data_IF_412045126485
#
_entry.id   IF_412045126485
#
_cell.length_a   1.000
_cell.length_b   1.000
_cell.length_c   1.000
_cell.angle_alpha   90.00
_cell.angle_beta   90.00
_cell.angle_gamma   90.00
#
_symmetry.space_group_name_H-M   'P 1'
#
loop_
_entity.id
_entity.type
_entity.pdbx_description
1 polymer ?
#
# COMPACT_ATOMS: atom_id res chain seq x y z
N UNK A 1 -56.38 -81.73 6.57
CA UNK A 1 -57.20 -81.05 6.03
C UNK A 1 -57.41 -79.75 5.21
N UNK A 2 -57.90 -79.55 4.21
CA UNK A 2 -58.80 -78.55 2.84
C UNK A 2 -58.13 -77.18 3.15
N UNK A 3 -57.78 -76.69 1.88
CA UNK A 3 -58.18 -75.92 1.07
C UNK A 3 -57.11 -75.50 0.53
N UNK A 4 -56.73 -75.83 -0.91
CA UNK A 4 -56.74 -75.40 -2.52
C UNK A 4 -57.33 -74.20 -2.56
N UNK A 5 -56.19 -73.53 -3.66
CA UNK A 5 -56.46 -72.82 -4.68
C UNK A 5 -56.22 -71.34 -4.67
N UNK A 6 -55.54 -70.96 -5.57
CA UNK A 6 -55.96 -70.15 -6.79
C UNK A 6 -54.63 -69.37 -7.64
N UNK A 7 -54.14 -70.23 -8.72
CA UNK A 7 -53.11 -69.39 -9.39
C UNK A 7 -53.30 -67.92 -9.58
N UNK A 8 -52.30 -67.58 -10.54
CA UNK A 8 -52.21 -66.65 -12.01
C UNK A 8 -50.60 -65.89 -12.28
N UNK A 9 -49.95 -66.48 -13.42
CA UNK A 9 -49.05 -66.23 -13.89
C UNK A 9 -49.00 -64.56 -14.03
N UNK A 10 -47.90 -64.26 -14.29
CA UNK A 10 -47.14 -62.86 -14.72
C UNK A 10 -45.46 -63.03 -14.84
N UNK A 11 -45.21 -63.34 -16.28
CA UNK A 11 -44.29 -63.49 -17.01
C UNK A 11 -44.08 -61.77 -17.61
N UNK A 12 -43.09 -61.31 -17.76
CA UNK A 12 -42.58 -59.58 -18.67
C UNK A 12 -42.24 -58.92 -17.14
N UNK A 13 -41.58 -58.78 -16.65
CA UNK A 13 -40.52 -57.62 -15.76
C UNK A 13 -39.09 -57.79 -16.03
N UNK A 14 -38.55 -57.61 -16.81
CA UNK A 14 -37.12 -57.45 -17.02
C UNK A 14 -36.71 -56.84 -18.12
N UNK A 15 -37.55 -56.30 -19.03
CA UNK A 15 -36.92 -55.47 -20.25
C UNK A 15 -36.85 -53.70 -19.59
N UNK A 16 -37.86 -53.76 -18.09
CA UNK A 16 -38.06 -52.09 -17.82
C UNK A 16 -37.27 -51.88 -16.81
N UNK A 17 -36.49 -53.04 -16.03
CA UNK A 17 -35.60 -52.80 -14.56
C UNK A 17 -34.43 -52.70 -15.51
N UNK A 18 -34.18 -53.24 -16.67
CA UNK A 18 -32.31 -53.23 -17.59
C UNK A 18 -32.62 -51.16 -18.10
N UNK A 19 -34.03 -51.16 -18.46
CA UNK A 19 -34.28 -49.21 -18.74
C UNK A 19 -33.58 -48.83 -17.79
N UNK A 20 -34.15 -48.80 -16.60
CA UNK A 20 -34.40 -47.89 -15.05
C UNK A 20 -32.68 -47.96 -14.87
N UNK A 21 -32.32 -49.62 -14.98
CA UNK A 21 -30.73 -49.28 -14.31
C UNK A 21 -29.76 -48.39 -15.71
N UNK A 22 -29.92 -48.78 -16.70
CA UNK A 22 -28.96 -47.85 -18.08
C UNK A 22 -29.43 -46.60 -17.70
N UNK A 23 -30.33 -45.77 -17.48
CA UNK A 23 -30.70 -44.72 -17.32
C UNK A 23 -30.00 -44.18 -15.78
N UNK A 24 -30.44 -44.73 -14.73
CA UNK A 24 -29.64 -44.47 -13.64
C UNK A 24 -28.16 -44.84 -13.50
N UNK A 25 -27.76 -45.50 -14.56
CA UNK A 25 -25.91 -45.33 -14.62
C UNK A 25 -25.97 -43.89 -15.99
N UNK A 26 -26.27 -44.04 -16.71
CA UNK A 26 -26.58 -42.65 -17.37
C UNK A 26 -26.55 -41.16 -16.52
N UNK A 27 -27.68 -41.21 -15.57
CA UNK A 27 -27.53 -40.21 -14.79
C UNK A 27 -26.56 -39.70 -13.69
N UNK A 28 -25.64 -40.95 -13.24
CA UNK A 28 -24.29 -40.55 -12.23
C UNK A 28 -23.49 -40.27 -13.37
N UNK A 29 -23.13 -41.16 -14.46
CA UNK A 29 -22.22 -40.64 -15.39
C UNK A 29 -22.14 -39.47 -15.53
N UNK A 30 -23.54 -38.27 -16.04
CA UNK A 30 -23.85 -36.82 -16.06
C UNK A 30 -23.39 -36.40 -14.82
N UNK A 31 -23.68 -37.01 -13.58
CA UNK A 31 -23.52 -35.99 -12.59
C UNK A 31 -22.02 -36.46 -11.61
N UNK A 32 -21.04 -37.49 -12.68
CA UNK A 32 -19.85 -37.39 -12.42
C UNK A 32 -18.88 -36.15 -13.85
N UNK A 33 -19.51 -36.06 -14.78
CA UNK A 33 -19.33 -35.35 -15.78
C UNK A 33 -19.43 -33.94 -15.03
N UNK A 34 -20.72 -33.59 -14.59
CA UNK A 34 -20.46 -32.08 -14.17
C UNK A 34 -19.62 -31.90 -12.81
N UNK A 35 -19.64 -32.80 -11.76
CA UNK A 35 -19.08 -32.53 -10.93
C UNK A 35 -17.53 -32.54 -11.01
N UNK A 36 -16.96 -33.40 -11.90
CA UNK A 36 -15.55 -33.73 -12.87
C UNK A 36 -15.28 -32.13 -13.20
N UNK A 37 -16.24 -31.74 -14.46
CA UNK A 37 -16.14 -29.93 -14.90
C UNK A 37 -16.03 -28.89 -13.75
N UNK A 38 -16.69 -29.30 -12.61
CA UNK A 38 -16.81 -28.20 -11.44
C UNK A 38 -15.66 -28.57 -10.77
N UNK A 39 -14.97 -29.48 -10.42
CA UNK A 39 -13.67 -29.74 -9.52
C UNK A 39 -12.38 -29.46 -10.54
N UNK A 40 -12.60 -29.81 -11.95
CA UNK A 40 -11.31 -29.75 -13.11
C UNK A 40 -11.29 -27.67 -12.59
N UNK A 41 -12.32 -27.38 -12.81
CA UNK A 41 -11.82 -25.66 -12.11
C UNK A 41 -11.44 -25.12 -11.07
N UNK A 42 -11.83 -25.61 -10.20
CA UNK A 42 -11.00 -26.02 -8.61
C UNK A 42 -10.15 -26.65 -7.97
N UNK A 43 -8.62 -25.93 -8.83
CA UNK A 43 -7.76 -26.30 -7.92
C UNK A 43 -6.82 -24.87 -8.85
N UNK A 44 -6.24 -24.01 -7.48
CA UNK A 44 -5.49 -23.09 -7.51
C UNK A 44 -5.94 -21.94 -8.14
N UNK A 45 -7.11 -21.61 -7.29
CA UNK A 45 -7.07 -19.97 -7.25
C UNK A 45 -6.95 -20.05 -5.90
N UNK A 46 -6.67 -19.20 -4.83
CA UNK A 46 -6.68 -18.59 -3.63
C UNK A 46 -7.40 -17.53 -3.90
N UNK A 47 -8.95 -16.90 -2.50
CA UNK A 47 -9.72 -16.78 -2.60
C UNK A 47 -9.69 -15.42 -2.57
N UNK A 48 -9.97 -14.37 -3.42
CA UNK A 48 -9.98 -12.72 -3.05
C UNK A 48 -11.85 -12.61 -2.44
N UNK A 49 -11.47 -12.60 -0.95
CA UNK A 49 -12.67 -12.94 -0.71
C UNK A 49 -12.47 -11.32 -0.15
N UNK A 50 -13.47 -9.83 -0.72
CA UNK A 50 -14.39 -9.42 0.34
C UNK A 50 -14.54 -8.12 -1.43
N UNK A 51 -15.82 -8.30 -1.21
CA UNK A 51 -16.66 -7.29 -2.02
C UNK A 51 -16.64 -7.72 -3.65
N UNK A 52 -17.86 -8.87 -3.63
CA UNK A 52 -18.88 -8.28 -4.81
C UNK A 52 -20.36 -8.18 -4.42
N UNK A 53 -20.23 -6.88 -5.09
CA UNK A 53 -22.27 -6.68 -5.04
C UNK A 53 -22.06 -6.51 -6.82
N UNK A 54 -23.20 -7.03 -7.32
CA UNK A 54 -23.28 -7.18 -8.58
C UNK A 54 -24.13 -5.93 -8.95
N UNK A 55 -23.59 -5.54 -10.41
CA UNK A 55 -24.39 -4.69 -11.44
C UNK A 55 -23.79 -5.67 -12.20
N UNK A 56 -24.47 -6.15 -13.49
CA UNK A 56 -24.12 -6.94 -14.55
C UNK A 56 -24.08 -5.81 -15.77
N UNK A 57 -23.07 -5.27 -15.78
CA UNK A 57 -22.74 -4.71 -17.19
C UNK A 57 -21.87 -5.86 -18.38
N UNK A 58 -22.31 -6.21 -19.16
CA UNK A 58 -22.31 -7.08 -20.48
C UNK A 58 -20.76 -6.47 -20.98
N UNK A 59 -19.79 -6.87 -21.32
CA UNK A 59 -18.56 -6.50 -21.71
C UNK A 59 -18.53 -7.28 -23.68
N UNK A 60 -18.97 -6.63 -24.75
CA UNK A 60 -19.00 -6.37 -25.96
C UNK A 60 -18.15 -5.78 -26.22
N UNK A 61 -16.69 -5.85 -26.91
CA UNK A 61 -16.01 -5.23 -27.49
C UNK A 61 -15.98 -3.87 -27.80
N UNK A 62 -15.08 -3.20 -27.37
CA UNK A 62 -15.25 -1.44 -27.64
C UNK A 62 -13.49 -1.87 -29.00
N UNK A 63 -14.27 -1.98 -30.34
CA UNK A 63 -13.67 -1.64 -31.21
C UNK A 63 -13.38 -0.12 -31.39
N UNK A 64 -12.26 0.32 -31.73
CA UNK A 64 -12.14 1.53 -31.52
C UNK A 64 -13.15 2.49 -32.44
N UNK A 65 -13.57 3.74 -32.76
CA UNK A 65 -14.66 4.46 -33.47
C UNK A 65 -13.64 4.70 -34.76
N UNK A 66 -12.42 4.85 -34.93
CA UNK A 66 -11.54 5.07 -35.78
C UNK A 66 -11.26 4.02 -36.16
N UNK A 67 -11.14 2.66 -35.93
CA UNK A 67 -10.99 1.24 -36.44
C UNK A 67 -12.11 1.16 -37.50
N UNK A 68 -13.26 1.73 -37.19
CA UNK A 68 -14.71 0.99 -37.73
C UNK A 68 -14.48 2.30 -39.05
N UNK A 69 -14.17 3.62 -38.58
CA UNK A 69 -13.67 4.47 -40.02
C UNK A 69 -13.32 3.99 -40.67
N UNK A 70 -12.22 3.69 -40.31
CA UNK A 70 -10.77 3.31 -41.13
C UNK A 70 -11.13 2.22 -42.46
N UNK A 71 -12.20 1.13 -41.68
CA UNK A 71 -12.78 -0.07 -42.08
C UNK A 71 -13.72 0.73 -43.47
N UNK A 72 -14.46 1.56 -42.72
CA UNK A 72 -15.89 1.94 -43.58
C UNK A 72 -15.08 2.62 -44.76
N UNK A 73 -14.07 3.21 -44.89
CA UNK A 73 -12.94 3.91 -45.88
C UNK A 73 -12.67 3.43 -46.84
N UNK A 74 -12.07 1.74 -46.13
CA UNK A 74 -11.50 0.86 -47.11
C UNK A 74 -12.18 0.33 -48.05
N UNK A 75 -13.38 -0.30 -47.40
CA UNK A 75 -14.76 -0.71 -48.43
C UNK A 75 -14.98 0.14 -49.16
N UNK A 76 -15.43 1.34 -48.68
CA UNK A 76 -15.80 2.06 -49.79
C UNK A 76 -14.43 2.89 -51.08
N UNK A 77 -13.77 2.59 -50.85
CA UNK A 77 -12.13 2.49 -51.89
C UNK A 77 -12.58 1.29 -52.65
N UNK A 78 -12.75 0.26 -52.61
CA UNK A 78 -12.47 -1.18 -53.08
C UNK A 78 -14.13 -0.90 -53.98
N UNK A 79 -14.71 -0.70 -53.23
CA UNK A 79 -16.18 -0.42 -53.89
C UNK A 79 -16.35 0.79 -55.49
N UNK A 80 -15.16 1.77 -55.29
CA UNK A 80 -14.95 2.66 -56.14
C UNK A 80 -14.37 2.35 -57.27
N UNK A 81 -13.31 0.98 -57.01
CA UNK A 81 -12.32 0.66 -58.16
C UNK A 81 -13.20 -0.69 -58.70
N UNK A 82 -13.81 -1.26 -58.11
CA UNK A 82 -15.02 -2.07 -58.67
C UNK A 82 -15.79 -1.30 -60.08
N UNK A 83 -16.52 -0.18 -59.59
CA UNK A 83 -17.43 0.72 -60.37
C UNK A 83 -16.25 1.53 -61.43
N UNK A 84 -15.32 1.05 -61.44
CA UNK A 84 -14.32 1.57 -62.68
C UNK A 84 -13.63 0.42 -63.64
N UNK A 85 -14.19 -0.70 -63.40
CA UNK A 85 -13.64 -2.38 -64.06
C UNK A 85 -14.88 -2.77 -64.96
N UNK A 86 -15.66 -2.25 -64.57
CA UNK A 86 -17.04 -2.48 -65.45
C UNK A 86 -17.10 -2.02 -66.66
N UNK A 87 -17.31 -1.99 -67.72
CA UNK A 87 -16.92 -1.19 -69.11
C UNK A 87 -18.25 -1.68 -69.81
N UNK A 88 -19.44 -0.76 -69.07
CA UNK A 88 -20.64 -1.02 -70.19
C UNK A 88 -21.29 0.35 -69.71
N UNK A 89 -21.88 0.95 -70.87
CA UNK A 89 -22.33 2.94 -70.46
C UNK A 89 -23.78 2.36 -70.65
N UNK A 90 -24.36 1.86 -69.81
CA UNK A 90 -26.55 2.24 -69.19
C UNK A 90 -26.65 1.73 -68.15
N UNK A 91 -26.81 3.31 -66.96
CA UNK A 91 -28.29 3.38 -66.79
C UNK A 91 -27.42 4.78 -65.51
N UNK A 92 -29.07 5.62 -65.78
CA UNK A 92 -28.91 6.55 -65.03
C UNK A 92 -28.58 6.66 -63.33
N UNK A 93 -28.50 5.54 -62.65
CA UNK A 93 -28.71 5.08 -61.47
C UNK A 93 -27.22 4.77 -61.15
N UNK A 94 -26.01 4.90 -61.76
CA UNK A 94 -24.56 4.94 -61.42
C UNK A 94 -23.99 5.63 -61.35
N UNK A 95 -24.65 7.47 -61.69
CA UNK A 95 -24.30 8.43 -61.56
C UNK A 95 -24.62 8.94 -60.21
N UNK A 96 -25.70 8.97 -59.60
CA UNK A 96 -26.27 8.76 -58.38
C UNK A 96 -25.40 8.24 -57.18
N UNK A 97 -25.06 7.09 -57.76
CA UNK A 97 -24.62 6.28 -56.85
C UNK A 97 -22.95 6.69 -56.21
N UNK A 98 -22.23 7.25 -57.09
CA UNK A 98 -21.15 7.85 -57.20
C UNK A 98 -20.71 8.76 -56.54
N UNK A 99 -21.95 10.17 -56.35
CA UNK A 99 -22.43 11.16 -55.63
C UNK A 99 -23.18 10.98 -54.74
N UNK A 100 -23.19 10.31 -53.77
CA UNK A 100 -23.58 9.47 -52.72
C UNK A 100 -22.80 8.83 -52.06
N UNK A 101 -21.63 8.62 -52.53
CA UNK A 101 -20.65 8.12 -51.83
C UNK A 101 -19.65 9.07 -51.73
N UNK A 102 -19.19 9.81 -52.59
CA UNK A 102 -18.81 10.98 -52.24
C UNK A 102 -19.05 11.95 -51.10
N UNK A 103 -20.63 12.15 -51.10
CA UNK A 103 -20.86 12.85 -49.59
C UNK A 103 -21.01 12.39 -48.60
N UNK A 104 -21.18 10.94 -48.75
CA UNK A 104 -20.72 10.17 -47.50
C UNK A 104 -19.26 10.43 -47.05
N UNK A 105 -18.21 10.18 -48.05
CA UNK A 105 -16.71 10.42 -47.42
C UNK A 105 -16.57 11.79 -47.18
N UNK A 106 -16.95 12.69 -47.83
CA UNK A 106 -17.06 13.97 -47.21
C UNK A 106 -17.71 14.27 -46.02
N UNK A 107 -19.28 13.63 -45.18
CA UNK A 107 -19.45 13.76 -44.00
C UNK A 107 -18.44 12.82 -43.05
N UNK A 108 -17.68 11.94 -43.42
CA UNK A 108 -16.82 11.10 -42.75
C UNK A 108 -15.38 12.09 -42.37
N UNK A 109 -15.16 12.84 -43.09
CA UNK A 109 -13.89 13.36 -43.49
C UNK A 109 -14.34 15.01 -42.24
N UNK A 110 -15.54 15.16 -42.48
CA UNK A 110 -16.11 16.45 -41.48
C UNK A 110 -15.99 15.77 -40.33
N UNK A 111 -16.48 14.26 -39.70
CA UNK A 111 -16.24 13.74 -38.48
C UNK A 111 -15.16 13.26 -37.86
N UNK A 112 -14.34 13.14 -38.65
CA UNK A 112 -12.75 13.25 -38.14
C UNK A 112 -12.20 14.62 -38.21
N UNK A 113 -12.40 15.69 -38.92
CA UNK A 113 -11.81 17.18 -38.16
C UNK A 113 -12.39 17.42 -37.31
N UNK A 114 -13.49 17.37 -36.88
CA UNK A 114 -14.57 17.77 -35.75
C UNK A 114 -13.99 16.89 -34.78
N UNK A 115 -13.67 15.06 -34.36
CA UNK A 115 -13.06 14.67 -33.54
C UNK A 115 -11.40 15.00 -33.43
N UNK A 116 -10.82 15.20 -34.56
CA UNK A 116 -9.48 15.69 -34.34
C UNK A 116 -9.38 17.09 -33.48
N UNK A 117 -10.29 18.02 -34.19
CA UNK A 117 -10.09 19.36 -33.03
C UNK A 117 -10.59 19.35 -32.35
N UNK A 118 -11.27 18.24 -31.19
CA UNK A 118 -12.30 17.80 -29.92
C UNK A 118 -11.40 17.72 -29.27
N UNK A 119 -9.89 16.84 -30.04
CA UNK A 119 -8.79 15.96 -29.08
C UNK A 119 -8.01 17.02 -28.70
N UNK A 120 -7.52 18.04 -29.26
CA UNK A 120 -6.57 19.52 -29.41
C UNK A 120 -6.72 20.73 -28.35
N UNK A 121 -8.41 20.76 -28.46
CA UNK A 121 -9.36 21.42 -27.53
C UNK A 121 -10.30 20.73 -26.57
N UNK A 122 -9.81 20.29 -25.56
CA UNK A 122 -10.12 19.94 -24.40
C UNK A 122 -9.51 19.36 -22.56
N UNK A 123 -8.20 19.62 -22.60
CA UNK A 123 -7.98 19.12 -21.51
C UNK A 123 -7.15 20.09 -20.94
N UNK A 124 -7.71 21.18 -20.90
CA UNK A 124 -7.48 22.10 -19.52
C UNK A 124 -7.92 21.97 -18.02
N UNK A 125 -6.87 21.86 -17.13
CA UNK A 125 -7.49 21.14 -16.32
C UNK A 125 -8.36 22.88 -15.24
N UNK A 126 -9.09 23.10 -15.68
CA UNK A 126 -9.81 23.85 -14.60
C UNK A 126 -11.57 24.26 -14.77
N UNK A 127 -11.98 23.14 -14.81
CA UNK A 127 -13.63 22.96 -14.68
C UNK A 127 -13.51 22.05 -13.83
N UNK A 128 -13.67 22.42 -12.57
CA UNK A 128 -14.10 21.46 -11.05
C UNK A 128 -15.40 21.25 -11.34
N UNK A 129 -15.90 19.85 -10.65
CA UNK A 129 -16.83 19.51 -9.81
C UNK A 129 -15.76 18.97 -8.30
N UNK A 130 -15.94 19.08 -7.19
CA UNK A 130 -15.42 18.80 -6.06
C UNK A 130 -15.75 17.39 -6.08
N UNK A 131 -15.35 16.33 -7.11
CA UNK A 131 -15.10 15.09 -6.53
C UNK A 131 -13.77 14.42 -7.97
N UNK A 132 -12.48 14.29 -7.50
CA UNK A 132 -11.72 13.36 -8.26
C UNK A 132 -10.03 12.96 -7.67
N UNK A 133 -10.21 12.38 -6.67
CA UNK A 133 -8.96 12.13 -6.27
C UNK A 133 -8.56 10.70 -6.52
N UNK A 134 -9.42 10.03 -7.41
CA UNK A 134 -8.95 8.77 -7.90
C UNK A 134 -8.88 8.82 -9.57
N UNK A 135 -8.99 9.92 -9.86
CA UNK A 135 -8.63 10.21 -11.56
C UNK A 135 -7.40 9.81 -12.34
N UNK A 136 -6.65 9.63 -11.61
CA UNK A 136 -5.20 9.30 -12.08
C UNK A 136 -4.73 7.89 -12.52
N UNK A 137 -5.72 7.61 -11.27
CA UNK A 137 -6.20 5.23 -11.55
C UNK A 137 -6.24 5.31 -12.77
N UNK A 138 -7.77 5.74 -12.90
CA UNK A 138 -8.36 5.65 -14.06
C UNK A 138 -7.75 5.20 -15.51
N UNK A 139 -6.21 5.90 -15.25
CA UNK A 139 -5.64 5.89 -16.85
C UNK A 139 -4.66 4.46 -16.94
N UNK A 140 -4.79 3.75 -15.64
CA UNK A 140 -3.78 3.16 -16.03
C UNK A 140 -4.81 1.40 -16.45
N UNK A 141 -4.39 0.69 -17.18
CA UNK A 141 -4.65 -0.39 -17.65
C UNK A 141 -4.62 -1.75 -16.57
N UNK A 142 -3.48 -1.64 -15.95
CA UNK A 142 -2.73 -2.50 -15.35
C UNK A 142 -3.44 -2.64 -13.35
N UNK A 143 -4.19 -3.26 -12.63
CA UNK A 143 -4.85 -3.55 -12.04
C UNK A 143 -3.80 -3.12 -10.43
N UNK A 144 -2.57 -3.58 -10.70
CA UNK A 144 -2.09 -3.10 -9.73
C UNK A 144 -1.52 -2.00 -9.49
N UNK A 145 -0.99 -1.24 -10.47
CA UNK A 145 -0.76 0.17 -10.64
C UNK A 145 -2.08 0.84 -10.37
N UNK A 146 -3.53 0.47 -10.54
CA UNK A 146 -4.73 1.61 -9.89
C UNK A 146 -4.98 0.93 -8.38
N UNK A 147 -4.10 -0.35 -7.89
CA UNK A 147 -4.29 -0.36 -6.33
C UNK A 147 -3.53 0.03 -5.98
N UNK A 148 -1.93 0.27 -6.40
CA UNK A 148 -1.30 1.53 -5.89
C UNK A 148 -1.44 2.78 -6.03
N UNK A 149 -1.75 3.06 -6.92
CA UNK A 149 -2.12 4.75 -7.25
C UNK A 149 -3.64 5.20 -6.68
N UNK A 150 -4.30 4.60 -6.28
CA UNK A 150 -5.56 5.00 -5.44
C UNK A 150 -5.41 5.12 -3.85
N UNK A 151 -6.16 6.85 -3.78
CA UNK A 151 -5.92 6.58 -2.63
C UNK A 151 -6.19 5.89 -1.40
N UNK A 152 -5.65 5.49 -0.28
CA UNK A 152 -5.91 4.87 0.73
C UNK A 152 -6.46 4.88 1.93
N UNK A 153 -7.87 5.41 2.27
CA UNK A 153 -9.00 6.01 2.65
C UNK A 153 -7.93 5.22 4.57
N UNK A 154 -8.24 6.39 5.79
CA UNK A 154 -7.89 6.04 7.12
C UNK A 154 -9.02 5.22 7.78
N UNK A 155 -8.78 3.55 8.62
CA UNK A 155 -10.38 3.57 8.56
C UNK A 155 -10.85 4.25 9.60
N UNK A 156 -10.11 5.15 10.55
CA UNK A 156 -10.47 5.47 11.40
C UNK A 156 -11.59 6.38 10.98
N UNK A 157 -11.54 6.91 9.59
CA UNK A 157 -12.21 7.90 9.17
C UNK A 157 -11.87 9.63 9.72
N UNK A 158 -10.78 9.79 10.10
CA UNK A 158 -9.98 10.91 10.98
C UNK A 158 -8.42 11.22 10.31
N UNK A 159 -8.13 12.10 10.41
CA UNK A 159 -6.76 12.01 9.68
C UNK A 159 -6.11 11.33 10.99
N UNK A 160 -4.68 11.05 9.78
CA UNK A 160 -3.56 10.23 10.33
C UNK A 160 -3.01 10.46 11.26
N UNK A 161 -1.75 10.02 12.19
CA UNK A 161 -0.77 10.96 12.73
C UNK A 161 0.03 11.72 12.08
N UNK A 162 0.32 12.17 10.25
CA UNK A 162 0.70 12.55 9.98
C UNK A 162 0.04 14.29 9.36
N UNK A 163 -1.60 14.34 9.81
CA UNK A 163 -2.50 15.02 9.52
C UNK A 163 -3.29 14.98 8.63
N UNK A 164 -2.77 13.88 7.48
CA UNK A 164 -3.39 13.74 6.47
C UNK A 164 -5.13 12.72 6.42
N UNK A 165 -6.11 12.90 5.89
CA UNK A 165 -7.03 12.02 6.05
C UNK A 165 -7.31 10.57 5.07
N UNK A 166 -6.19 10.53 4.47
CA UNK A 166 -5.51 9.34 3.59
C UNK A 166 -3.85 9.49 3.38
N UNK A 167 -3.60 8.30 2.97
CA UNK A 167 -2.18 7.62 2.38
C UNK A 167 -2.52 8.09 0.79
N UNK A 168 -1.12 8.88 0.44
CA UNK A 168 -1.34 9.26 -1.17
C UNK A 168 -0.09 8.37 -1.26
N UNK A 169 0.33 7.69 -2.21
CA UNK A 169 1.21 7.23 -2.44
C UNK A 169 2.47 8.45 -3.17
N UNK A 170 3.39 7.48 -3.29
CA UNK A 170 4.25 8.46 -3.92
C UNK A 170 4.66 8.41 -5.74
N UNK A 171 3.77 9.27 -6.38
CA UNK A 171 4.29 9.16 -8.00
C UNK A 171 3.90 10.90 -8.21
N UNK A 172 4.25 11.35 -8.93
CA UNK A 172 4.10 12.71 -9.24
C UNK A 172 3.01 13.47 -9.85
N UNK A 173 1.69 12.07 -9.94
CA UNK A 173 0.94 13.13 -10.25
C UNK A 173 0.01 13.95 -8.80
N UNK A 174 0.49 13.78 -7.28
CA UNK A 174 -0.20 14.39 -6.44
C UNK A 174 0.81 15.98 -6.75
N UNK A 175 2.16 16.03 -7.13
CA UNK A 175 2.70 17.32 -7.63
C UNK A 175 1.60 17.71 -8.18
N UNK A 176 0.99 17.72 -9.25
CA UNK A 176 0.09 18.83 -10.54
C UNK A 176 -0.87 18.97 -9.45
N UNK A 177 -1.57 18.49 -8.44
CA UNK A 177 -2.90 18.92 -7.77
C UNK A 177 -2.27 19.29 -6.33
N UNK A 178 -0.65 19.50 -6.23
CA UNK A 178 -0.35 20.31 -5.50
C UNK A 178 0.62 21.10 -5.90
N UNK A 179 0.14 21.69 -7.00
CA UNK A 179 1.12 22.88 -7.76
C UNK A 179 1.52 23.77 -7.38
N UNK A 180 0.59 24.91 -6.46
CA UNK A 180 1.13 25.94 -6.12
C UNK A 180 2.32 25.82 -4.39
N UNK A 181 1.77 24.93 -3.88
CA UNK A 181 2.47 24.29 -2.35
C UNK A 181 4.25 23.86 -3.66
N UNK A 182 3.96 23.13 -4.50
CA UNK A 182 5.06 22.94 -4.83
C UNK A 182 5.87 23.98 -5.84
N UNK A 183 5.22 24.75 -6.65
CA UNK A 183 5.69 26.01 -6.68
C UNK A 183 6.68 27.03 -5.90
N UNK A 184 5.69 27.18 -4.77
CA UNK A 184 6.34 27.65 -3.71
C UNK A 184 7.73 27.25 -2.70
N UNK A 185 7.64 25.71 -3.01
CA UNK A 185 9.03 25.30 -2.70
C UNK A 185 9.89 25.29 -3.05
N UNK A 186 9.44 25.25 -4.66
CA UNK A 186 10.51 25.38 -6.04
C UNK A 186 11.37 26.97 -6.06
N UNK A 187 10.43 27.66 -5.43
CA UNK A 187 10.80 28.91 -5.39
C UNK A 187 11.93 29.51 -4.73
N UNK A 188 13.16 29.35 -5.14
CA UNK A 188 14.70 29.57 -4.79
C UNK A 188 15.90 29.97 -5.84
N UNK A 189 16.30 30.82 -5.61
CA UNK A 189 17.68 31.14 -6.28
C UNK A 189 18.88 29.95 -6.31
N UNK A 190 19.37 29.87 -7.32
CA UNK A 190 20.51 28.69 -7.46
C UNK A 190 21.44 29.05 -6.68
N UNK A 191 22.27 28.45 -5.73
CA UNK A 191 23.46 28.64 -4.77
C UNK A 191 23.68 30.11 -3.46
N UNK A 192 21.65 29.65 -3.26
CA UNK A 192 21.46 30.31 -2.31
C UNK A 192 21.23 29.65 -1.23
N UNK A 193 20.88 30.11 0.64
CA UNK A 193 20.57 29.52 1.33
C UNK A 193 18.84 29.19 0.63
N UNK A 194 18.54 27.65 1.25
CA UNK A 194 17.26 27.57 1.24
C UNK A 194 16.25 28.52 2.26
N UNK A 195 14.60 28.55 1.99
CA UNK A 195 14.04 28.96 2.31
C UNK A 195 13.38 28.41 4.19
N UNK A 196 13.33 28.28 4.91
CA UNK A 196 13.33 27.24 6.19
C UNK A 196 11.61 27.19 6.28
N UNK A 197 11.53 26.43 5.50
CA UNK A 197 10.20 25.81 5.21
C UNK A 197 10.00 24.57 4.88
N UNK A 198 10.47 23.57 6.27
CA UNK A 198 10.56 22.10 6.08
C UNK A 198 9.13 21.42 6.20
N UNK A 199 7.81 22.01 6.76
CA UNK A 199 7.13 22.06 6.92
C UNK A 199 6.19 21.70 5.80
N UNK A 200 6.65 22.51 4.56
CA UNK A 200 6.27 22.54 3.53
C UNK A 200 6.59 21.50 2.49
N UNK A 201 7.46 21.33 2.71
CA UNK A 201 8.74 19.81 2.37
C UNK A 201 8.11 18.66 2.67
N UNK A 202 7.57 18.70 4.03
CA UNK A 202 7.15 17.58 4.53
C UNK A 202 5.34 17.46 4.70
N UNK A 203 4.98 18.38 3.64
CA UNK A 203 3.39 18.45 3.50
C UNK A 203 3.52 17.49 2.11
N UNK A 204 4.34 18.18 1.28
CA UNK A 204 4.61 17.65 -0.21
C UNK A 204 4.58 16.02 0.20
N UNK A 205 5.72 15.71 0.91
CA UNK A 205 5.73 13.88 1.00
C UNK A 205 4.70 13.52 1.87
N UNK A 206 4.12 14.18 2.66
CA UNK A 206 3.21 13.12 2.94
C UNK A 206 1.86 12.89 2.50
N UNK A 207 1.58 13.92 1.20
CA UNK A 207 0.69 14.12 0.48
C UNK A 207 1.05 13.05 -1.02
N UNK A 208 3.03 12.71 -1.09
CA UNK A 208 2.88 11.67 -2.03
C UNK A 208 3.83 12.74 -3.50
N UNK A 209 3.90 13.82 -3.22
CA UNK A 209 4.77 14.62 -4.27
C UNK A 209 6.27 14.47 -3.49
N UNK A 210 6.66 13.00 -3.87
CA UNK A 210 8.48 13.13 -4.17
C UNK A 210 8.67 11.80 -4.83
N UNK A 211 10.16 12.19 -5.39
CA UNK A 211 11.27 13.01 -4.55
C UNK A 211 11.22 14.40 -4.53
N UNK A 212 11.47 15.20 -4.08
CA UNK A 212 11.69 16.79 -3.74
C UNK A 212 13.35 17.15 -4.36
N UNK A 213 12.91 17.98 -5.56
CA UNK A 213 14.23 17.71 -6.03
C UNK A 213 15.13 19.68 -5.86
N UNK A 214 14.20 19.92 -4.30
CA UNK A 214 15.67 20.93 -3.71
C UNK A 214 17.56 20.38 -3.67
N UNK A 215 18.09 20.27 -4.74
CA UNK A 215 19.36 19.93 -4.71
C UNK A 215 20.24 21.57 -5.34
N UNK A 216 19.87 22.07 -5.45
CA UNK A 216 20.68 23.49 -6.22
C UNK A 216 20.76 24.93 -5.14
N UNK A 217 19.92 24.39 -3.59
CA UNK A 217 20.23 25.59 -2.89
C UNK A 217 20.90 25.20 -1.73
N UNK A 218 21.91 25.97 -1.06
CA UNK A 218 22.48 25.53 0.38
C UNK A 218 21.16 25.24 1.50
N UNK A 219 21.69 24.37 2.14
CA UNK A 219 20.64 23.88 3.41
C UNK A 219 20.62 24.24 4.65
N UNK A 220 20.07 24.87 4.96
CA UNK A 220 19.75 26.00 5.75
C UNK A 220 20.18 25.04 7.54
N UNK A 221 21.47 25.53 7.95
CA UNK A 221 22.06 24.87 9.49
C UNK A 221 21.84 25.44 10.59
N UNK A 222 22.27 25.35 12.01
CA UNK A 222 22.29 25.91 12.89
C UNK A 222 23.07 26.87 13.17
N UNK A 223 22.46 28.00 13.31
CA UNK A 223 23.25 29.48 13.77
C UNK A 223 25.08 28.59 14.37
N UNK A 224 24.91 27.92 15.25
CA UNK A 224 26.00 27.39 16.39
C UNK A 224 26.40 26.33 16.46
N UNK A 225 27.53 25.68 15.69
CA UNK A 225 28.07 24.74 16.11
C UNK A 225 28.59 24.26 17.22
N UNK A 226 28.12 23.52 18.29
CA UNK A 226 28.82 22.82 18.81
C UNK A 226 29.34 21.51 18.77
N UNK A 227 30.72 20.87 19.08
CA UNK A 227 30.94 19.88 19.10
C UNK A 227 30.31 18.71 19.87
N UNK A 228 29.49 17.61 19.12
CA UNK A 228 28.57 16.70 20.05
C UNK A 228 29.40 16.02 20.68
N UNK A 229 28.43 15.16 21.66
CA UNK A 229 28.91 14.31 22.36
C UNK A 229 29.36 12.88 21.74
N UNK A 230 30.43 12.47 22.54
CA UNK A 230 30.84 10.93 22.12
C UNK A 230 29.98 10.27 22.10
N UNK A 231 30.04 9.29 20.87
CA UNK A 231 28.82 7.81 20.96
C UNK A 231 28.64 7.34 22.25
N UNK A 232 29.17 7.15 22.99
CA UNK A 232 29.08 6.51 24.05
C UNK A 232 27.74 7.19 25.04
N UNK A 233 27.92 8.68 25.08
CA UNK A 233 27.00 9.45 26.12
C UNK A 233 26.17 10.20 25.00
N UNK A 234 26.08 10.41 24.23
CA UNK A 234 24.92 10.87 22.68
C UNK A 234 23.93 9.76 23.18
N UNK A 235 24.28 8.68 23.08
CA UNK A 235 22.86 8.05 23.24
C UNK A 235 21.66 7.59 24.08
N UNK A 236 22.14 8.65 25.49
CA UNK A 236 21.46 8.54 26.27
C UNK A 236 21.65 9.75 27.15
N UNK A 237 21.88 11.18 26.73
CA UNK A 237 21.66 12.43 27.05
C UNK A 237 21.35 13.07 25.89
N UNK A 238 20.39 14.41 26.66
CA UNK A 238 19.82 15.33 25.61
C UNK A 238 21.14 15.78 24.72
N UNK A 239 20.81 16.26 23.54
CA UNK A 239 21.71 16.80 22.77
C UNK A 239 21.70 18.91 23.06
N UNK A 240 22.32 19.69 22.82
CA UNK A 240 22.67 20.72 22.92
C UNK A 240 21.38 21.34 22.11
N UNK A 241 20.40 21.97 22.49
CA UNK A 241 19.81 22.62 21.49
C UNK A 241 20.10 23.78 20.65
N UNK A 242 20.95 23.95 20.73
CA UNK A 242 21.64 24.85 19.27
C UNK A 242 22.07 24.52 18.15
N UNK A 243 22.31 23.19 18.10
CA UNK A 243 22.58 22.06 17.46
C UNK A 243 21.42 22.06 16.39
N UNK A 244 20.07 22.30 16.80
CA UNK A 244 18.57 22.01 16.00
C UNK A 244 18.21 23.27 16.01
N UNK A 245 17.15 23.09 14.30
CA UNK A 245 16.33 24.25 13.71
C UNK A 245 15.16 24.27 14.38
N UNK A 246 15.11 24.90 15.18
CA UNK A 246 14.02 25.42 16.20
C UNK A 246 12.48 26.03 15.46
N UNK A 247 12.85 26.51 14.31
CA UNK A 247 11.79 27.22 13.54
C UNK A 247 10.45 26.72 13.27
N UNK A 248 9.15 27.19 13.08
CA UNK A 248 8.31 26.78 13.00
C UNK A 248 7.62 25.37 13.95
N UNK A 249 8.47 24.88 15.17
CA UNK A 249 8.37 24.08 16.23
C UNK A 249 7.86 25.29 17.50
N UNK A 250 6.99 24.60 17.78
CA UNK A 250 5.94 24.92 19.52
C UNK A 250 6.71 25.25 20.53
N UNK A 251 8.19 24.14 20.62
CA UNK A 251 9.20 24.33 21.45
C UNK A 251 10.29 25.04 20.82
N UNK A 252 11.09 25.35 21.49
CA UNK A 252 12.45 26.00 21.41
C UNK A 252 13.65 25.36 21.75
N UNK A 253 13.50 23.95 22.57
CA UNK A 253 14.39 23.55 23.54
C UNK A 253 14.01 21.93 23.36
N UNK A 254 14.82 21.01 24.02
CA UNK A 254 13.97 19.84 24.14
C UNK A 254 13.33 19.72 25.45
N UNK A 255 13.88 20.35 26.65
CA UNK A 255 12.98 20.36 28.03
C UNK A 255 11.75 20.74 27.86
N UNK A 256 11.46 21.76 27.27
CA UNK A 256 10.17 22.10 26.83
C UNK A 256 9.33 20.77 26.06
N UNK A 257 10.02 19.83 25.18
CA UNK A 257 9.51 18.89 24.65
C UNK A 257 9.32 17.54 25.70
N UNK A 258 10.11 17.81 26.60
CA UNK A 258 10.41 16.68 27.77
C UNK A 258 9.32 16.83 28.97
N UNK A 259 8.48 18.49 28.65
CA UNK A 259 7.76 18.20 29.91
C UNK A 259 5.93 17.91 29.24
N UNK A 260 5.95 17.14 29.87
CA UNK A 260 4.59 16.36 29.21
C UNK A 260 3.01 17.39 29.53
N UNK A 261 3.81 18.79 30.51
CA UNK A 261 2.66 19.56 31.26
C UNK A 261 1.82 20.26 29.55
N UNK A 262 2.53 20.13 28.78
CA UNK A 262 2.73 20.74 27.31
C UNK A 262 1.40 20.82 26.27
N UNK A 263 1.40 19.07 26.16
CA UNK A 263 0.72 18.20 25.16
C UNK A 263 1.90 18.96 23.69
N UNK A 264 2.90 19.56 23.95
CA UNK A 264 3.38 20.39 22.76
C UNK A 264 4.14 19.53 21.29
N UNK A 265 4.31 18.33 21.09
CA UNK A 265 4.81 17.22 20.74
C UNK A 265 3.84 16.41 20.25
N UNK A 266 4.57 15.11 19.39
CA UNK A 266 3.88 13.92 18.96
C UNK A 266 2.94 13.32 20.13
N UNK A 267 1.61 13.21 20.24
CA UNK A 267 0.99 12.72 21.09
C UNK A 267 1.31 11.21 21.41
N UNK A 268 1.81 10.13 20.32
CA UNK A 268 2.51 9.08 20.63
C UNK A 268 3.79 8.66 21.32
N UNK A 269 4.53 10.09 21.47
CA UNK A 269 5.55 10.41 21.70
C UNK A 269 5.90 11.49 23.12
N UNK A 270 5.02 11.62 23.49
CA UNK A 270 4.97 12.41 24.49
C UNK A 270 5.95 12.65 25.49
N UNK A 271 6.50 11.07 26.10
CA UNK A 271 7.89 10.64 27.31
C UNK A 271 8.85 10.71 26.43
N UNK A 272 8.86 10.77 25.14
CA UNK A 272 10.21 10.39 24.44
C UNK A 272 11.07 11.07 24.43
N UNK A 273 11.44 12.25 24.68
CA UNK A 273 11.90 13.28 25.28
C UNK A 273 12.79 12.89 26.12
N UNK A 274 12.13 12.21 27.10
CA UNK A 274 12.44 11.62 28.51
C UNK A 274 13.65 10.33 28.41
N UNK A 275 14.93 10.92 27.83
CA UNK A 275 15.58 9.52 27.64
C UNK A 275 16.28 8.11 28.79
N UNK A 276 16.40 9.34 29.71
CA UNK A 276 16.98 8.37 30.80
C UNK A 276 16.11 7.98 31.47
N UNK A 277 14.58 8.32 31.92
CA UNK A 277 14.16 7.23 32.73
C UNK A 277 12.70 6.55 32.23
N UNK A 278 12.28 7.01 30.51
CA UNK A 278 11.47 6.37 29.85
C UNK A 278 11.68 5.69 28.45
N UNK A 279 12.88 6.13 28.14
CA UNK A 279 13.09 5.76 27.18
C UNK A 279 14.12 4.70 26.74
N UNK A 280 15.59 4.98 28.13
CA UNK A 280 16.31 3.76 28.49
C UNK A 280 15.81 2.55 29.01
N UNK A 281 14.75 2.45 30.25
CA UNK A 281 14.52 1.28 30.31
C UNK A 281 14.01 0.63 29.08
N UNK A 282 13.59 0.59 28.02
CA UNK A 282 12.35 0.10 27.02
C UNK A 282 13.62 -0.94 26.44
N UNK A 283 12.76 -2.17 25.87
CA UNK A 283 13.01 -3.56 25.49
C UNK A 283 14.30 -4.24 26.50
N UNK A 284 14.58 -3.63 28.05
CA UNK A 284 15.57 -4.11 28.78
C UNK A 284 14.71 -4.77 29.96
N UNK A 285 13.49 -4.48 29.55
CA UNK A 285 12.51 -4.20 30.93
C UNK A 285 11.34 -4.67 30.42
N UNK A 286 10.26 -5.70 30.67
CA UNK A 286 8.95 -5.18 30.27
C UNK A 286 8.40 -4.02 30.82
N UNK A 287 7.59 -2.89 29.94
CA UNK A 287 7.05 -2.04 30.16
C UNK A 287 5.72 -1.97 30.18
N UNK A 288 4.41 -3.36 29.75
CA UNK A 288 3.05 -3.21 29.62
C UNK A 288 3.17 -4.36 29.94
N UNK A 289 3.17 -4.77 31.46
CA UNK A 289 2.53 -6.08 32.17
C UNK A 289 1.53 -6.19 32.07
N UNK A 290 0.01 -7.02 31.72
CA UNK A 290 -0.98 -7.33 32.13
C UNK A 290 -1.23 -7.30 33.49
N UNK A 291 -1.61 -6.91 34.48
CA UNK A 291 -1.54 -6.93 35.68
C UNK A 291 -2.52 -8.23 36.24
N UNK A 292 -3.26 -9.11 35.34
CA UNK A 292 -4.02 -10.29 35.56
C UNK A 292 -3.51 -11.43 35.45
N UNK A 293 -2.42 -11.74 34.16
CA UNK A 293 -1.49 -12.70 33.37
C UNK A 293 -0.07 -12.42 33.59
N UNK A 294 0.20 -11.84 33.86
CA UNK A 294 1.78 -11.73 33.88
C UNK A 294 2.19 -11.47 32.47
N UNK A 295 1.21 -11.18 31.50
CA UNK A 295 1.93 -11.03 29.58
C UNK A 295 2.19 -9.92 29.50
N UNK A 296 3.34 -10.06 28.66
CA UNK A 296 3.79 -8.65 28.28
C UNK A 296 3.45 -8.70 26.52
N UNK A 297 3.55 -7.48 26.22
CA UNK A 297 3.61 -7.50 24.48
C UNK A 297 5.00 -7.20 23.82
N UNK A 298 5.87 -7.02 25.69
CA UNK A 298 7.18 -6.87 24.70
C UNK A 298 8.31 -7.60 24.79
N UNK A 299 8.93 -7.81 23.55
CA UNK A 299 10.30 -8.83 23.73
C UNK A 299 10.85 -7.69 24.11
N UNK A 300 12.38 -8.67 24.76
CA UNK A 300 13.27 -8.28 25.35
C UNK A 300 14.75 -8.29 23.99
N UNK A 301 15.78 -7.41 23.34
CA UNK A 301 16.32 -6.98 22.86
C UNK A 301 17.35 -8.17 23.10
N UNK A 302 17.60 -8.79 24.45
CA UNK A 302 18.66 -10.27 24.52
C UNK A 302 17.58 -11.42 23.61
N UNK A 303 16.76 -11.85 23.75
CA UNK A 303 16.08 -12.42 23.58
C UNK A 303 15.76 -12.72 21.94
N UNK A 304 15.68 -11.67 21.08
CA UNK A 304 15.05 -11.50 19.95
C UNK A 304 16.72 -11.49 19.21
N UNK A 305 17.99 -11.03 19.48
CA UNK A 305 18.97 -11.34 19.24
C UNK A 305 19.89 -12.95 19.34
N UNK A 306 19.36 -13.59 20.85
CA UNK A 306 19.66 -15.29 20.79
C UNK A 306 18.50 -16.10 19.86
N UNK A 307 17.75 -15.62 19.38
CA UNK A 307 17.01 -16.35 18.12
C UNK A 307 17.95 -16.39 16.73
N UNK A 308 19.17 -15.40 16.93
CA UNK A 308 20.36 -15.46 15.72
C UNK A 308 21.31 -15.28 15.95
N UNK A 309 22.07 -15.57 16.63
CA UNK A 309 23.50 -15.06 17.52
C UNK A 309 24.75 -15.14 16.41
N UNK A 310 24.91 -13.33 16.24
CA UNK A 310 25.61 -12.73 15.24
C UNK A 310 25.54 -12.80 13.93
N UNK A 311 24.40 -12.98 13.94
CA UNK A 311 23.68 -12.64 12.36
C UNK A 311 23.26 -11.95 11.94
N UNK A 312 22.24 -11.01 13.49
CA UNK A 312 21.40 -9.93 13.38
C UNK A 312 22.60 -8.50 13.35
N UNK A 313 22.86 -7.62 12.11
CA UNK A 313 23.83 -6.63 11.65
C UNK A 313 23.43 -5.35 11.89
N UNK A 314 22.42 -5.28 10.84
CA UNK A 314 21.92 -4.68 10.30
C UNK A 314 20.08 -4.53 10.30
N UNK A 315 19.36 -3.26 10.73
CA UNK A 315 18.08 -3.03 10.18
C UNK A 315 17.47 -1.60 10.27
N UNK A 316 15.91 -2.06 9.99
CA UNK A 316 15.23 -0.82 9.81
C UNK A 316 14.25 -0.65 10.69
N UNK A 317 14.39 0.55 11.68
CA UNK A 317 13.35 0.94 12.50
C UNK A 317 12.18 1.49 11.86
N UNK A 318 10.94 0.89 11.81
CA UNK A 318 10.16 1.70 10.90
C UNK A 318 8.87 2.24 11.91
N UNK A 319 9.32 3.04 12.77
CA UNK A 319 8.53 3.68 13.96
C UNK A 319 9.21 4.98 14.27
N UNK A 320 8.17 5.69 15.13
CA UNK A 320 8.19 7.07 14.63
C UNK A 320 8.69 7.59 16.07
N UNK A 321 10.10 7.89 16.48
CA UNK A 321 10.58 8.16 17.87
C UNK A 321 11.88 8.62 17.53
N UNK A 322 12.40 8.81 19.06
CA UNK A 322 13.63 9.89 19.21
C UNK A 322 14.78 8.69 18.72
N UNK A 323 14.85 7.58 17.98
CA UNK A 323 15.71 6.93 17.85
C UNK A 323 16.21 5.67 18.98
N UNK A 324 15.19 5.48 19.82
CA UNK A 324 15.27 4.73 20.84
C UNK A 324 16.00 3.39 20.91
N UNK A 325 15.07 2.55 19.75
CA UNK A 325 15.57 1.36 19.33
C UNK A 325 17.03 1.19 18.96
N UNK A 326 17.18 2.24 18.22
CA UNK A 326 18.84 2.08 16.95
C UNK A 326 19.47 2.27 18.11
N UNK A 327 19.23 3.09 19.53
CA UNK A 327 20.48 3.41 20.27
C UNK A 327 20.42 1.92 21.19
N UNK A 328 19.57 1.11 21.58
CA UNK A 328 19.62 0.19 21.82
C UNK A 328 20.53 -1.25 21.71
N UNK A 329 20.06 -1.28 20.00
CA UNK A 329 20.53 -2.20 18.94
C UNK A 329 22.20 -1.79 18.84
N UNK A 330 22.05 -0.10 18.57
CA UNK A 330 23.66 -0.34 19.06
C UNK A 330 24.55 -0.61 20.09
N UNK A 331 23.98 -0.52 21.17
CA UNK A 331 24.95 -0.82 22.38
C UNK A 331 25.14 -2.81 22.18
N UNK A 332 24.42 -3.44 21.44
CA UNK A 332 24.53 -4.65 20.58
C UNK A 332 25.36 -4.89 19.59
N UNK A 333 26.02 -3.87 18.97
CA UNK A 333 26.79 -3.40 18.12
C UNK A 333 25.84 -3.59 16.53
N UNK A 334 24.68 -3.96 16.54
CA UNK A 334 23.81 -3.62 15.80
C UNK A 334 23.57 -2.21 15.06
N UNK A 335 23.81 -2.27 13.70
CA UNK A 335 23.23 -0.87 12.87
C UNK A 335 21.98 -0.36 12.55
N UNK A 336 21.27 0.05 13.25
CA UNK A 336 19.92 0.63 12.83
C UNK A 336 19.87 1.82 12.02
N UNK A 337 18.97 1.80 10.87
CA UNK A 337 18.03 2.97 10.50
C UNK A 337 17.01 3.06 10.79
N UNK A 338 16.54 4.49 11.29
CA UNK A 338 15.53 4.89 11.68
C UNK A 338 14.56 5.83 10.96
N UNK A 339 13.13 5.23 10.43
CA UNK A 339 12.74 5.97 9.29
C UNK A 339 11.51 6.48 10.02
N UNK A 340 11.78 8.12 10.01
CA UNK A 340 11.12 9.36 11.10
C UNK A 340 11.00 10.67 10.46
N UNK A 341 9.97 11.23 10.45
CA UNK A 341 9.35 12.74 10.14
C UNK A 341 9.40 13.15 11.14
N UNK A 342 8.94 14.70 11.19
CA UNK A 342 9.40 15.92 12.09
C UNK A 342 7.50 15.92 12.37
N UNK A 343 7.60 15.42 13.86
CA UNK A 343 5.97 16.00 14.05
C UNK A 343 5.92 16.13 15.34
N UNK A 344 5.53 18.01 15.28
CA UNK A 344 5.83 18.80 15.76
C UNK A 344 7.16 18.94 16.84
N UNK A 345 7.72 18.00 16.51
CA UNK A 345 9.16 17.44 17.27
C UNK A 345 9.87 17.30 16.10
N UNK A 346 11.44 17.71 16.26
CA UNK A 346 12.86 17.69 15.26
C UNK A 346 13.44 15.89 15.46
N UNK A 347 12.71 15.22 15.08
CA UNK A 347 13.25 13.96 15.56
C UNK A 347 14.09 13.40 14.20
N UNK A 348 14.66 13.70 13.25
CA UNK A 348 15.69 13.61 12.49
C UNK A 348 16.71 14.13 13.11
N UNK A 349 16.51 14.98 13.16
CA UNK A 349 18.10 15.83 14.25
C UNK A 349 18.69 15.42 15.79
N UNK A 350 17.54 14.83 16.14
CA UNK A 350 17.62 14.33 17.56
C UNK A 350 18.27 12.90 16.92
N UNK A 351 17.50 12.47 16.17
CA UNK A 351 18.07 10.80 16.27
C UNK A 351 20.17 11.43 15.36
N UNK A 352 19.94 11.77 14.51
CA UNK A 352 21.42 12.15 14.10
C UNK A 352 22.11 12.94 15.11
N UNK A 353 21.88 13.33 15.69
CA UNK A 353 22.84 14.17 17.03
C UNK A 353 23.19 13.07 18.57
N UNK A 354 22.27 11.90 18.45
CA UNK A 354 22.57 10.70 19.19
C UNK A 354 23.88 10.06 18.59
N UNK A 355 24.60 9.91 17.13
CA UNK A 355 24.83 9.71 16.31
C UNK A 355 24.59 7.94 15.72
N UNK A 356 23.11 8.61 15.52
CA UNK A 356 21.85 7.37 15.09
C UNK A 356 21.36 7.96 13.82
N UNK A 357 21.24 6.26 12.58
CA UNK A 357 20.89 6.86 11.63
C UNK A 357 19.10 7.67 11.32
N UNK A 358 19.16 8.56 10.57
CA UNK A 358 17.74 8.81 10.26
C UNK A 358 17.74 8.82 9.05
N UNK A 359 16.19 7.84 8.60
CA UNK A 359 15.67 8.45 7.42
C UNK A 359 14.55 8.92 7.20
N UNK A 360 14.60 9.88 6.45
CA UNK A 360 13.85 11.16 6.65
C UNK A 360 12.62 10.76 4.99
N UNK A 361 11.72 9.82 6.00
CA UNK A 361 10.88 8.67 5.50
C UNK A 361 9.64 8.83 5.58
N UNK A 362 8.43 8.65 4.57
CA UNK A 362 7.18 8.51 4.50
C UNK A 362 6.62 7.52 4.36
N UNK A 363 5.20 6.59 5.06
CA UNK A 363 4.85 5.37 4.77
C UNK A 363 4.49 4.91 3.23
N UNK A 364 3.95 6.08 2.43
CA UNK A 364 3.83 6.23 1.43
C UNK A 364 4.81 5.90 0.18
N UNK A 365 6.23 6.08 0.28
CA UNK A 365 7.46 5.73 0.04
C UNK A 365 7.30 3.84 -0.24
N UNK A 366 8.48 3.68 -1.41
CA UNK A 366 9.00 2.63 -1.43
C UNK A 366 10.34 2.29 -0.76
N UNK A 367 10.59 1.75 0.07
CA UNK A 367 11.81 1.85 0.98
C UNK A 367 13.12 1.91 0.22
N UNK A 368 14.26 2.67 0.65
CA UNK A 368 15.20 3.14 -0.69
C UNK A 368 16.21 1.93 0.27
N UNK A 369 16.06 0.82 0.18
CA UNK A 369 17.10 -0.16 0.24
C UNK A 369 17.02 -1.35 -0.34
N UNK A 370 17.80 -1.69 -1.40
CA UNK A 370 18.39 -3.15 -2.37
C UNK A 370 17.34 -4.35 -1.43
N UNK A 371 17.24 -5.19 -2.70
CA UNK A 371 16.45 -6.09 -2.40
C UNK A 371 16.84 -7.13 -1.27
N UNK A 372 16.59 -8.17 -0.67
CA UNK A 372 17.53 -8.79 0.56
C UNK A 372 18.90 -8.65 1.04
N UNK A 373 18.32 -7.13 1.62
CA UNK A 373 19.64 -6.62 2.39
C UNK A 373 19.65 -6.53 3.61
N UNK A 374 18.19 -6.16 4.61
CA UNK A 374 18.49 -6.05 5.50
C UNK A 374 18.24 -7.57 6.84
N UNK A 375 18.75 -7.72 7.87
CA UNK A 375 18.76 -8.60 8.69
C UNK A 375 17.57 -8.72 9.88
N UNK A 376 17.22 -7.61 9.72
CA UNK A 376 15.89 -7.50 11.08
C UNK A 376 14.88 -5.67 10.76
N UNK A 377 13.72 -5.54 10.56
CA UNK A 377 12.96 -5.00 10.10
C UNK A 377 11.78 -4.75 11.77
N UNK A 378 12.25 -3.60 12.37
CA UNK A 378 11.08 -3.65 13.37
C UNK A 378 10.05 -2.66 12.94
N UNK A 379 9.10 -2.70 13.76
CA UNK A 379 8.36 -1.32 14.19
C UNK A 379 7.64 -1.79 15.41
N UNK A 380 6.82 -0.79 15.87
CA UNK A 380 6.58 -0.13 17.09
C UNK A 380 5.37 0.77 17.22
N UNK A 381 4.20 0.51 17.96
CA UNK A 381 3.13 1.52 18.13
C UNK A 381 2.44 2.52 16.65
N UNK A 382 3.26 2.15 15.70
CA UNK A 382 3.73 2.86 14.45
C UNK A 382 2.38 3.04 13.39
N UNK A 383 2.42 1.02 12.83
CA UNK A 383 1.28 1.02 11.98
C UNK A 383 0.73 0.32 13.07
N UNK A 384 -0.82 0.82 13.15
CA UNK A 384 -1.89 0.43 14.15
C UNK A 384 -3.17 0.69 13.66
N UNK A 385 -4.39 0.56 13.92
CA UNK A 385 -5.47 0.56 13.74
C UNK A 385 -5.86 1.55 13.04
N UNK A 386 -5.22 2.68 12.36
CA UNK A 386 -6.16 3.44 11.59
C UNK A 386 -5.37 3.58 10.27
N UNK A 387 -4.51 1.93 10.17
CA UNK A 387 -3.81 2.03 9.12
C UNK A 387 -4.82 1.14 7.95
N UNK A 388 -4.92 1.73 6.65
CA UNK A 388 -5.84 0.50 5.97
C UNK A 388 -5.28 -0.34 5.60
N UNK A 389 -5.81 -1.93 4.91
CA UNK A 389 -5.16 -3.08 4.52
C UNK A 389 -4.87 -3.24 3.66
N UNK A 390 -5.54 -2.70 2.44
CA UNK A 390 -4.36 -2.65 1.12
C UNK A 390 -3.21 -1.48 0.99
N UNK A 391 -3.10 -0.66 1.86
CA UNK A 391 -1.95 0.44 2.38
C UNK A 391 -0.85 -0.61 3.42
N UNK A 392 -1.61 -1.70 3.92
CA UNK A 392 -0.76 -2.50 5.15
C UNK A 392 0.29 -3.70 3.88
N UNK A 393 -0.76 -3.96 2.87
CA UNK A 393 0.11 -5.08 1.96
C UNK A 393 0.74 -4.60 1.58
N UNK A 394 0.43 -3.09 0.78
CA UNK A 394 2.17 -2.57 0.17
C UNK A 394 3.23 -2.22 0.74
N UNK A 395 2.96 -2.09 2.58
CA UNK A 395 3.60 -1.82 3.39
C UNK A 395 4.65 -3.66 3.27
N UNK A 396 3.77 -4.09 3.72
CA UNK A 396 4.45 -6.14 4.37
C UNK A 396 5.15 -6.39 2.94
N UNK A 397 4.69 -6.49 1.93
CA UNK A 397 5.24 -6.61 0.52
C UNK A 397 6.89 -5.85 0.33
N UNK A 398 6.68 -4.65 1.03
CA UNK A 398 8.01 -4.12 0.70
C UNK A 398 8.99 -4.46 1.78
N UNK A 399 8.49 -4.87 2.87
CA UNK A 399 9.56 -5.38 4.11
C UNK A 399 9.66 -6.22 3.77
N UNK A 400 8.63 -7.62 3.03
CA UNK A 400 9.67 -8.77 2.68
C UNK A 400 10.31 -8.27 2.04
N UNK A 401 10.62 -7.48 0.98
CA UNK A 401 11.37 -7.39 -0.51
C UNK A 401 12.64 -6.89 0.26
N UNK A 402 13.18 -6.12 1.37
CA UNK A 402 13.98 -5.40 1.84
C UNK A 402 14.70 -6.11 2.66
N UNK A 403 14.16 -7.38 3.56
CA UNK A 403 14.39 -8.28 4.48
C UNK A 403 15.05 -9.08 3.84
N UNK A 404 16.38 -10.19 3.96
CA UNK A 404 16.85 -10.92 3.51
C UNK A 404 16.29 -12.73 4.07
N UNK A 405 16.42 -13.42 3.12
CA UNK A 405 15.67 -14.56 4.15
C UNK A 405 16.85 -15.18 5.42
N UNK A 406 15.52 -16.17 6.61
CA UNK A 406 16.37 -15.64 7.54
C UNK A 406 16.67 -14.24 8.37
N UNK A 407 16.53 -13.33 7.87
CA UNK A 407 15.88 -11.93 8.21
C UNK A 407 14.89 -12.07 9.24
N UNK A 408 14.35 -11.04 10.53
CA UNK A 408 13.78 -11.31 11.22
C UNK A 408 12.97 -9.81 10.78
N UNK A 409 11.84 -10.40 11.17
CA UNK A 409 10.22 -9.40 10.88
C UNK A 409 9.92 -9.17 12.91
N UNK A 410 10.18 -8.22 13.55
CA UNK A 410 9.88 -7.60 14.76
C UNK A 410 8.89 -6.75 14.83
N UNK A 411 7.59 -7.51 15.22
CA UNK A 411 6.61 -6.04 15.17
C UNK A 411 6.63 -6.10 17.00
N UNK A 412 6.02 -5.32 17.37
CA UNK A 412 6.03 -4.60 18.72
C UNK A 412 4.46 -3.41 19.25
N UNK A 413 3.97 -4.19 19.98
CA UNK A 413 2.63 -3.74 20.96
C UNK A 413 1.86 -2.77 19.43
N UNK A 414 1.84 -3.72 18.29
CA UNK A 414 0.99 -3.15 17.18
C UNK A 414 -0.51 -3.20 17.32
N UNK A 415 -1.07 -2.11 17.65
CA UNK A 415 -2.67 -2.14 18.24
C UNK A 415 -3.65 -1.75 17.93
N UNK A 416 -4.60 -2.56 18.00
CA UNK A 416 -5.87 -2.64 17.16
C UNK A 416 -7.58 -2.76 17.77
N UNK A 417 -8.52 -2.58 17.57
CA UNK A 417 -9.72 -3.46 17.90
C UNK A 417 -9.75 -4.92 17.80
N UNK A 418 -10.10 -5.05 18.68
CA UNK A 418 -10.92 -7.03 19.03
C UNK A 418 -11.05 -7.09 17.35
N UNK A 419 -12.17 -6.46 17.16
CA UNK A 419 -12.84 -6.30 16.05
C UNK A 419 -12.21 -6.48 14.63
N UNK A 420 -11.09 -5.73 14.38
CA UNK A 420 -10.12 -5.75 13.40
C UNK A 420 -9.26 -6.74 13.20
N UNK A 421 -8.76 -7.26 14.84
CA UNK A 421 -7.58 -8.08 14.75
C UNK A 421 -7.55 -9.09 14.00
N UNK A 422 -8.33 -10.09 13.51
CA UNK A 422 -8.56 -11.35 12.87
C UNK A 422 -7.73 -10.90 11.35
N UNK A 423 -8.47 -9.60 10.54
CA UNK A 423 -8.05 -9.47 9.15
C UNK A 423 -6.54 -9.02 9.34
N UNK A 424 -6.27 -8.19 10.51
CA UNK A 424 -4.66 -7.79 10.54
C UNK A 424 -3.88 -9.06 10.57
N UNK A 425 -4.29 -9.89 11.52
CA UNK A 425 -3.55 -10.86 11.74
C UNK A 425 -3.08 -11.86 10.60
N UNK A 426 -4.16 -12.30 9.57
CA UNK A 426 -4.19 -12.60 8.37
C UNK A 426 -3.60 -11.89 7.54
N UNK A 427 -3.04 -10.69 7.29
CA UNK A 427 -2.29 -10.00 6.76
C UNK A 427 -0.79 -10.16 6.65
N UNK A 428 -0.68 -10.25 8.34
CA UNK A 428 0.80 -10.90 8.62
C UNK A 428 1.01 -12.22 8.08
N UNK A 429 0.22 -13.11 8.06
CA UNK A 429 0.64 -14.98 8.04
C UNK A 429 0.42 -14.72 6.57
N UNK A 430 -0.03 -13.75 5.42
CA UNK A 430 -0.24 -13.94 3.98
C UNK A 430 1.66 -14.10 3.88
N UNK A 431 2.46 -13.04 4.25
CA UNK A 431 3.90 -13.52 4.38
C UNK A 431 4.50 -14.77 4.26
N UNK A 432 3.74 -15.53 5.37
CA UNK A 432 4.16 -17.16 5.18
C UNK A 432 5.73 -17.51 5.81
N UNK A 433 5.84 -16.45 6.83
CA UNK A 433 6.87 -16.39 7.97
C UNK A 433 7.08 -17.45 9.14
N UNK A 434 7.78 -18.03 9.27
CA UNK A 434 8.13 -18.84 10.43
C UNK A 434 7.99 -17.82 11.94
N UNK A 435 6.74 -18.49 12.40
CA UNK A 435 6.93 -17.62 13.66
C UNK A 435 7.85 -18.41 14.68
N UNK A 436 8.71 -17.40 15.49
CA UNK A 436 9.26 -17.80 16.81
C UNK A 436 8.72 -17.18 18.24
N UNK A 437 8.27 -16.18 17.78
CA UNK A 437 7.34 -15.14 19.37
C UNK A 437 6.17 -14.62 18.56
N UNK A 438 5.23 -14.62 19.24
CA UNK A 438 3.78 -14.91 19.15
C UNK A 438 2.89 -14.52 20.23
N UNK A 439 2.41 -12.96 20.30
CA UNK A 439 1.48 -12.35 21.38
C UNK A 439 0.42 -11.63 21.40
N UNK A 440 -0.89 -11.89 22.01
CA UNK A 440 -1.83 -11.31 21.96
C UNK A 440 -2.25 -10.60 23.47
N UNK A 441 -2.07 -9.61 23.63
CA UNK A 441 -2.82 -8.94 25.54
C UNK A 441 -3.71 -7.93 25.11
N UNK A 442 -4.63 -7.72 25.90
CA UNK A 442 -5.88 -6.82 26.13
C UNK A 442 -4.81 -5.80 26.16
N UNK A 443 -5.53 -4.50 25.33
CA UNK A 443 -5.03 -2.66 25.89
C UNK A 443 -5.77 -2.11 26.83
N UNK A 444 -5.15 -2.18 28.15
CA UNK A 444 -5.94 -1.40 29.58
C UNK A 444 -6.30 -0.15 29.74
N UNK A 445 -6.16 0.28 28.64
CA UNK A 445 -5.69 2.07 28.54
C UNK A 445 -7.19 2.24 28.45
N UNK A 446 -8.39 1.56 28.00
CA UNK A 446 -9.37 2.08 27.25
C UNK A 446 -10.49 1.22 26.99
N UNK A 447 -11.59 0.91 27.34
CA UNK A 447 -12.86 0.09 27.47
C UNK A 447 -12.51 -1.35 27.23
N UNK A 448 -11.26 -1.90 27.47
CA UNK A 448 -11.07 -3.43 27.11
C UNK A 448 -12.07 -3.77 25.86
N UNK A 449 -11.66 -2.77 24.67
CA UNK A 449 -12.01 -3.08 23.23
C UNK A 449 -10.64 -3.27 22.39
N UNK A 450 -9.36 -2.74 22.72
CA UNK A 450 -8.29 -2.53 21.99
C UNK A 450 -7.33 -3.70 22.64
N UNK A 451 -6.39 -4.30 21.43
CA UNK A 451 -5.46 -5.34 21.72
C UNK A 451 -3.86 -4.86 21.05
N UNK A 452 -3.24 -5.38 22.13
CA UNK A 452 -1.72 -5.15 21.31
C UNK A 452 -1.46 -6.16 20.95
N UNK A 453 -0.49 -6.58 19.99
CA UNK A 453 -0.44 -7.88 18.73
C UNK A 453 0.77 -7.47 18.99
N UNK A 454 2.27 -8.45 19.15
CA UNK A 454 3.70 -8.49 19.36
C UNK A 454 4.13 -9.86 18.36
N UNK A 455 4.89 -9.90 17.49
CA UNK A 455 5.15 -11.02 17.21
C UNK A 455 7.10 -11.04 16.62
N UNK A 456 7.64 -11.86 16.45
CA UNK A 456 8.49 -12.36 15.59
C UNK A 456 8.93 -13.12 14.90
N UNK A 457 9.28 -13.05 13.52
CA UNK A 457 8.80 -13.63 12.53
C UNK A 457 9.71 -13.65 11.50
N UNK A 458 10.06 -14.89 10.93
CA UNK A 458 11.41 -14.94 9.68
C UNK A 458 10.96 -15.54 8.71
N UNK A 459 11.66 -14.63 7.71
CA UNK A 459 11.36 -15.17 6.30
C UNK A 459 12.17 -16.24 5.80
N UNK A 460 11.30 -17.27 5.20
CA UNK A 460 12.18 -18.16 5.15
C UNK A 460 12.78 -18.15 3.90
N UNK A 461 13.38 -19.08 3.48
CA UNK A 461 14.15 -19.04 1.90
C UNK A 461 12.90 -19.17 1.02
N UNK A 462 13.16 -18.54 0.47
CA UNK A 462 12.04 -19.00 -1.39
C UNK A 462 13.35 -19.20 -2.33
N UNK A 463 13.29 -20.26 -2.66
CA UNK A 463 13.80 -21.09 -3.69
C UNK A 463 13.70 -20.64 -4.81
N UNK A 464 14.30 -20.12 -5.80
CA UNK A 464 13.83 -19.31 -7.37
C UNK A 464 13.35 -20.81 -7.95
N UNK A 465 12.02 -20.57 -8.06
CA UNK A 465 11.89 -21.48 -9.05
C UNK A 465 11.99 -21.58 -10.66
#
# INVERSE_FOLDING_TARGET
>A
MRNQNVMAKIGTCRGIHRFFLIVGVLGLLICIATVSNFCSLRSFHVSDTFCNHNHPSTSHGRIGLETVIKKIQQELAEMRELSKQSSSPSSPSSLGYSAFLAEILSLIEEIHASVSLKIEETVHPLVRPKKQSNEPAEFFLIEEIRKYVRIKPNRLGKQNFMGANGTFTSIGHVCFAMKKELEEYMDYDVGEICRDDWKLAQKLMVHGCDPLPRRRCFSRAPQLYTKPFAINESLWKLPDNRNVRWSQYRCKNFTCLANNATRKGFFKCADCFNLTHHELPRWIKPVYQDPNSNLTSDFLITDVLELKPGEIRIGLDFSVGTGTFAARMRESNVTIVSASINLGAPFNELIALRGLIPLYFTINQRLPFFDNTLDLIHTTRFLDGWIDFVLLDFVLFDWDRVLRPGGLLWIDSFFCSKEDLDDYLEAFKMLRYKTHKWIVVPKIDKDDKEVFFSAVLEKPPRPFQ
#
